data_IF_005466995615
#
_entry.id   IF_005466995615
#
_cell.length_a   1.000
_cell.length_b   1.000
_cell.length_c   1.000
_cell.angle_alpha   90.00
_cell.angle_beta   90.00
_cell.angle_gamma   90.00
#
_symmetry.space_group_name_H-M   'P 1'
#
loop_
_entity.id
_entity.type
_entity.pdbx_description
1 polymer ?
#
# COMPACT_ATOMS: atom_id res chain seq x y z
N UNK A 1 4.58 10.32 19.19
CA UNK A 1 5.71 9.63 18.96
C UNK A 1 6.89 10.63 18.30
N UNK A 2 7.42 11.47 18.89
CA UNK A 2 8.21 12.43 18.21
C UNK A 2 9.57 12.16 17.96
N UNK A 3 10.54 11.99 16.94
CA UNK A 3 11.69 11.62 16.65
C UNK A 3 12.87 12.46 16.37
N UNK A 4 13.49 12.91 17.26
CA UNK A 4 14.36 13.67 17.11
C UNK A 4 15.53 13.42 16.76
N UNK A 5 16.00 13.66 15.00
CA UNK A 5 17.56 13.00 14.80
C UNK A 5 16.47 12.34 13.45
N UNK A 6 17.49 11.41 12.77
CA UNK A 6 17.38 10.42 11.47
C UNK A 6 16.70 9.32 11.73
N UNK A 7 15.78 9.30 11.35
CA UNK A 7 14.77 7.59 11.20
C UNK A 7 15.51 6.76 10.52
N UNK A 8 16.33 7.34 9.70
CA UNK A 8 16.54 5.76 8.81
C UNK A 8 17.75 5.01 9.79
N UNK A 9 17.99 4.93 10.53
CA UNK A 9 18.58 3.85 11.54
C UNK A 9 16.89 3.11 12.68
N UNK A 10 16.04 3.63 12.47
CA UNK A 10 15.05 2.74 13.10
C UNK A 10 14.47 1.78 12.26
N UNK A 11 13.53 0.55 12.47
CA UNK A 11 13.02 -0.23 11.98
C UNK A 11 11.89 0.38 11.43
N UNK A 12 11.88 -0.60 9.75
CA UNK A 12 11.17 -0.25 9.13
C UNK A 12 9.63 -0.79 9.95
N UNK A 13 8.76 0.04 10.27
CA UNK A 13 7.59 -0.37 10.69
C UNK A 13 6.19 -0.71 10.42
N UNK A 14 6.58 0.20 8.78
CA UNK A 14 5.08 0.27 8.31
C UNK A 14 5.28 -0.46 7.14
N UNK A 15 4.03 -0.95 6.65
CA UNK A 15 3.82 -1.91 5.02
C UNK A 15 4.87 -1.00 3.89
N UNK A 16 5.63 -1.81 3.29
CA UNK A 16 6.71 -1.51 2.14
C UNK A 16 5.08 -1.86 0.95
N UNK A 17 4.33 -2.58 0.86
CA UNK A 17 3.45 -3.06 -0.15
C UNK A 17 1.81 -2.84 0.13
N UNK A 18 1.48 -2.66 -0.89
CA UNK A 18 -0.38 -2.02 -0.44
C UNK A 18 -0.82 -3.26 0.29
N UNK A 19 -0.47 -4.63 -0.61
CA UNK A 19 -1.26 -5.69 -0.23
C UNK A 19 -1.21 -6.06 1.31
N UNK A 20 0.15 -5.77 1.92
CA UNK A 20 0.57 -5.51 3.57
C UNK A 20 -0.15 -4.46 3.76
N UNK A 21 -0.23 -3.44 3.52
CA UNK A 21 -1.31 -2.60 3.97
C UNK A 21 -2.50 -2.81 4.49
N UNK A 22 -2.96 -3.65 3.15
CA UNK A 22 -4.47 -3.40 3.22
C UNK A 22 -4.48 -4.69 4.11
N UNK A 23 -3.59 -5.77 4.57
CA UNK A 23 -3.60 -7.09 4.95
C UNK A 23 -3.48 -6.60 7.10
N UNK A 24 -3.03 -5.39 7.10
CA UNK A 24 -2.63 -4.78 8.52
C UNK A 24 -3.98 -4.06 8.52
N UNK A 25 -4.51 -3.58 7.56
CA UNK A 25 -5.46 -2.45 8.06
C UNK A 25 -6.59 -3.35 8.68
N UNK A 26 -7.17 -4.66 7.78
CA UNK A 26 -8.32 -6.03 7.81
C UNK A 26 -8.06 -6.27 9.40
N UNK A 27 -6.54 -6.15 9.50
CA UNK A 27 -6.36 -6.90 11.25
C UNK A 27 -6.57 -5.56 12.03
N UNK A 28 -6.49 -4.48 11.77
CA UNK A 28 -6.41 -3.51 12.92
C UNK A 28 -8.37 -3.38 13.29
N UNK A 29 -8.32 -4.09 14.60
CA UNK A 29 -9.74 -3.76 14.85
C UNK A 29 -10.41 -2.12 15.55
N UNK A 30 -9.49 -1.44 16.18
CA UNK A 30 -9.60 -0.14 16.71
C UNK A 30 -9.64 0.91 15.75
N UNK A 31 -9.36 0.58 14.26
CA UNK A 31 -9.47 1.36 12.87
C UNK A 31 -10.79 1.00 12.15
N UNK A 32 -11.18 -0.50 12.48
CA UNK A 32 -12.36 -1.10 11.85
C UNK A 32 -13.89 -0.11 12.82
N UNK A 33 -13.29 -0.34 13.82
CA UNK A 33 -14.72 0.47 15.18
C UNK A 33 -14.71 2.07 14.87
N UNK A 34 -13.63 2.73 14.51
CA UNK A 34 -13.90 4.15 14.35
C UNK A 34 -14.02 3.99 12.42
N UNK A 35 -13.73 3.41 12.11
CA UNK A 35 -14.30 3.46 10.58
C UNK A 35 -15.47 2.54 9.97
N UNK A 36 -15.79 1.86 10.88
CA UNK A 36 -16.95 0.99 9.79
C UNK A 36 -16.17 -0.07 9.56
N UNK A 37 -17.11 -1.66 9.94
CA UNK A 37 -16.52 -3.04 9.25
C UNK A 37 -16.55 -2.68 7.54
N UNK A 38 -18.16 -2.39 7.29
CA UNK A 38 -17.81 -2.15 6.41
C UNK A 38 -17.22 -1.32 5.17
N UNK A 39 -16.90 -0.50 5.41
CA UNK A 39 -16.10 0.31 4.52
C UNK A 39 -14.96 -0.28 4.48
N UNK A 40 -14.40 -0.87 5.93
CA UNK A 40 -12.89 -1.51 5.54
C UNK A 40 -13.16 -2.58 4.78
N UNK A 41 -13.62 -2.85 4.14
CA UNK A 41 -14.03 -4.37 3.58
C UNK A 41 -14.20 -3.91 2.36
N UNK A 42 -14.94 -2.89 1.88
CA UNK A 42 -15.42 -2.06 0.27
C UNK A 42 -13.59 -1.94 0.53
N UNK A 43 -13.19 -0.42 0.85
CA UNK A 43 -12.34 -0.15 0.68
C UNK A 43 -10.76 -1.21 0.46
N UNK A 44 -10.78 -2.26 0.93
CA UNK A 44 -9.90 -3.20 0.77
C UNK A 44 -10.04 -3.91 -0.83
N UNK A 45 -11.22 -4.23 -0.89
CA UNK A 45 -11.99 -4.58 -2.81
C UNK A 45 -11.82 -3.94 -3.59
N UNK A 46 -11.99 -2.56 -3.50
CA UNK A 46 -11.73 -1.62 -4.55
C UNK A 46 -10.09 -1.25 -4.39
N UNK A 47 -9.66 -1.48 -3.32
CA UNK A 47 -7.87 -1.19 -3.39
C UNK A 47 -7.32 -2.01 -4.16
N UNK A 48 -7.71 -3.39 -3.86
CA UNK A 48 -6.73 -4.60 -4.20
C UNK A 48 -7.31 -4.60 -5.95
N UNK A 49 -8.36 -4.57 -6.55
CA UNK A 49 -8.88 -4.15 -7.50
C UNK A 49 -7.55 -3.29 -8.75
N UNK A 50 -7.80 -2.48 -7.83
CA UNK A 50 -6.72 -1.10 -8.34
C UNK A 50 -5.18 -1.45 -8.28
N UNK A 51 -4.74 -2.05 -7.63
CA UNK A 51 -3.47 -2.59 -7.90
C UNK A 51 -3.44 -3.86 -8.64
N UNK A 52 -4.26 -4.85 -8.99
CA UNK A 52 -4.21 -5.86 -10.27
C UNK A 52 -4.22 -4.73 -11.26
N UNK A 53 -5.66 -3.84 -11.25
CA UNK A 53 -5.42 -2.95 -12.63
C UNK A 53 -4.24 -2.18 -13.21
N UNK A 54 -3.18 -1.98 -11.81
CA UNK A 54 -1.70 -0.95 -11.68
C UNK A 54 -0.92 -2.23 -12.44
N UNK A 55 -1.14 -3.44 -12.05
CA UNK A 55 -0.21 -3.99 -12.64
C UNK A 55 -0.16 -4.62 -13.65
N UNK A 56 -1.39 -5.07 -14.23
CA UNK A 56 -1.94 -5.36 -15.53
C UNK A 56 -1.21 -4.39 -16.88
N UNK A 57 -0.47 -3.40 -16.69
CA UNK A 57 0.08 -2.08 -17.56
C UNK A 57 1.03 -1.88 -17.08
N UNK A 58 2.23 -1.43 -18.44
CA UNK A 58 2.93 -1.48 -18.42
C UNK A 58 3.57 0.04 -18.19
N UNK A 59 4.04 0.62 -17.33
CA UNK A 59 4.05 2.37 -16.67
C UNK A 59 4.96 2.99 -17.75
N UNK A 60 4.46 3.97 -18.04
CA UNK A 60 5.82 5.15 -19.04
C UNK A 60 6.77 4.97 -18.59
N UNK A 61 7.45 4.80 -17.31
CA UNK A 61 8.64 4.51 -16.72
C UNK A 61 9.13 3.72 -17.00
N UNK A 62 8.64 1.66 -17.43
CA UNK A 62 8.55 0.95 -17.39
C UNK A 62 8.96 0.57 -18.76
N UNK A 63 8.02 1.20 -19.55
CA UNK A 63 8.40 1.79 -20.78
C UNK A 63 10.00 2.60 -21.26
N UNK A 64 10.22 3.70 -20.57
CA UNK A 64 11.11 4.29 -20.91
C UNK A 64 12.70 3.62 -20.58
N UNK A 65 12.75 2.68 -19.14
CA UNK A 65 13.58 2.09 -18.77
C UNK A 65 13.80 0.76 -18.65
N UNK A 66 13.16 -0.24 -19.39
CA UNK A 66 13.19 -1.36 -19.29
C UNK A 66 12.61 -1.79 -20.64
N UNK A 67 12.12 -0.87 -21.42
CA UNK A 67 12.27 -1.07 -23.19
C UNK A 67 13.55 -0.16 -23.73
N UNK A 68 14.69 -0.69 -23.10
CA UNK A 68 15.72 0.14 -23.65
C UNK A 68 15.19 -0.33 -25.53
N UNK A 69 16.09 0.71 -26.43
CA UNK A 69 15.69 1.13 -27.90
C UNK A 69 16.27 -0.20 -28.23
N UNK A 70 15.71 -0.90 -29.04
CA UNK A 70 16.20 -1.50 -30.61
C UNK A 70 16.63 -0.41 -31.12
#
# INVERSE_FOLDING_TARGET
>A
MHIEGSAYRLAFTLPRQLADGLDRLNHAKPLKEVLGDQFVAVLNVVKQAEYEAYQAVISSWERENLLLNV
#
